data_IF_346466399425
#
_entry.id   IF_346466399425
#
_cell.length_a   1.000
_cell.length_b   1.000
_cell.length_c   1.000
_cell.angle_alpha   90.00
_cell.angle_beta   90.00
_cell.angle_gamma   90.00
#
_symmetry.space_group_name_H-M   'P 1'
#
loop_
_entity.id
_entity.type
_entity.pdbx_description
1 polymer ?
#
# COMPACT_ATOMS: atom_id res chain seq x y z
N UNK A 1 12.62 13.14 -9.27
CA UNK A 1 11.74 12.98 -8.13
C UNK A 1 11.42 14.54 -7.39
N UNK A 2 9.84 15.08 -7.35
CA UNK A 2 9.34 16.23 -6.55
C UNK A 2 8.84 15.87 -5.51
N UNK A 3 8.16 14.92 -4.92
CA UNK A 3 7.70 14.78 -3.86
C UNK A 3 7.76 13.06 -3.38
N UNK A 4 6.94 12.86 -2.62
CA UNK A 4 7.04 11.55 -2.19
C UNK A 4 5.72 11.58 -0.95
N UNK A 5 4.53 10.05 -1.33
CA UNK A 5 3.78 10.00 -0.43
C UNK A 5 4.33 8.76 0.15
N UNK A 6 4.51 8.57 1.18
CA UNK A 6 4.97 8.01 2.17
C UNK A 6 3.58 6.66 2.81
N UNK A 7 3.42 5.61 1.95
CA UNK A 7 2.86 4.34 2.50
C UNK A 7 2.86 4.49 4.21
N UNK A 8 1.06 4.48 4.71
CA UNK A 8 1.62 4.41 6.32
C UNK A 8 1.99 3.27 6.62
N UNK A 9 2.81 3.43 7.54
CA UNK A 9 4.25 2.23 8.26
C UNK A 9 3.23 2.01 9.64
N UNK A 10 2.31 2.34 9.65
CA UNK A 10 1.59 2.31 11.25
C UNK A 10 1.71 3.07 12.46
N UNK A 11 0.72 4.32 12.66
CA UNK A 11 1.08 4.86 13.38
C UNK A 11 0.62 3.81 15.05
N UNK A 12 1.15 4.31 15.95
CA UNK A 12 0.75 3.48 17.26
C UNK A 12 -0.61 3.44 17.58
N UNK A 13 -0.78 1.89 17.78
CA UNK A 13 -2.23 2.00 18.02
C UNK A 13 -2.20 1.93 19.23
N UNK A 14 -3.39 2.45 19.87
CA UNK A 14 -3.77 2.61 21.37
C UNK A 14 -3.89 0.76 22.06
N UNK A 15 -2.95 0.76 23.28
CA UNK A 15 -3.39 -0.64 23.94
C UNK A 15 -4.42 -1.03 24.08
N UNK A 16 -5.43 0.06 24.52
CA UNK A 16 -6.50 0.08 25.13
C UNK A 16 -7.68 0.68 23.89
N UNK A 17 -8.81 0.06 23.53
CA UNK A 17 -9.77 0.56 23.15
C UNK A 17 -10.67 1.68 23.90
N UNK A 18 -11.21 2.55 22.64
CA UNK A 18 -12.30 3.65 23.52
C UNK A 18 -13.62 3.04 24.15
N UNK A 19 -14.40 3.42 25.18
CA UNK A 19 -15.20 2.64 25.25
C UNK A 19 -16.39 3.08 23.99
N UNK A 20 -16.32 3.81 23.17
CA UNK A 20 -17.62 3.91 22.39
C UNK A 20 -17.31 3.40 20.73
N UNK A 21 -15.97 2.62 20.71
CA UNK A 21 -15.65 1.88 19.25
C UNK A 21 -17.15 1.23 18.81
N UNK A 22 -17.05 1.51 17.29
CA UNK A 22 -17.72 0.50 16.27
C UNK A 22 -17.43 -0.77 16.74
N UNK A 23 -18.39 -1.68 16.52
CA UNK A 23 -17.91 -3.21 15.90
C UNK A 23 -16.26 -3.11 15.25
N UNK A 24 -16.94 -2.93 13.95
CA UNK A 24 -16.04 -3.27 13.01
C UNK A 24 -14.70 -3.08 13.29
N UNK A 25 -14.12 -2.28 14.44
CA UNK A 25 -12.85 -1.52 14.63
C UNK A 25 -12.81 -2.62 15.91
N UNK A 26 -13.58 -3.21 16.66
CA UNK A 26 -13.31 -4.39 17.46
C UNK A 26 -12.67 -5.40 16.55
N UNK A 27 -14.03 -5.76 16.01
CA UNK A 27 -12.97 -6.68 14.85
C UNK A 27 -12.06 -6.71 14.22
N UNK A 28 -11.30 -5.74 13.48
CA UNK A 28 -9.91 -5.56 12.99
C UNK A 28 -9.05 -5.26 13.86
N UNK A 29 -9.03 -5.14 15.51
CA UNK A 29 -7.99 -5.53 16.44
C UNK A 29 -8.15 -7.02 16.49
N UNK A 30 -9.13 -7.50 16.79
CA UNK A 30 -9.41 -9.43 16.69
C UNK A 30 -8.74 -10.19 15.74
N UNK A 31 -9.13 -9.60 14.51
CA UNK A 31 -7.90 -10.06 13.28
C UNK A 31 -6.22 -10.03 13.22
N UNK A 32 -5.77 -8.89 13.83
CA UNK A 32 -4.80 -8.24 14.26
C UNK A 32 -4.03 -9.44 15.22
N UNK A 33 -4.68 -9.65 16.16
CA UNK A 33 -4.14 -10.35 17.53
C UNK A 33 -4.27 -11.94 16.79
N UNK A 34 -5.35 -12.17 16.25
CA UNK A 34 -5.39 -13.78 15.66
C UNK A 34 -4.53 -14.08 14.63
N UNK A 35 -3.64 -12.97 13.49
CA UNK A 35 -3.14 -13.06 12.93
C UNK A 35 -1.71 -14.17 12.76
N UNK A 36 -1.80 -14.89 11.97
CA UNK A 36 -0.62 -16.27 11.60
C UNK A 36 -0.12 -16.08 10.42
N UNK A 37 0.78 -16.60 10.09
CA UNK A 37 1.17 -17.50 8.64
C UNK A 37 0.37 -18.05 8.29
N UNK A 38 -0.68 -18.88 8.95
CA UNK A 38 -1.37 -20.06 8.98
C UNK A 38 -3.13 -19.07 8.08
N UNK A 39 -3.03 -17.99 8.38
CA UNK A 39 -4.39 -17.52 8.27
C UNK A 39 -4.05 -16.03 7.43
N UNK A 40 -3.38 -15.97 6.79
CA UNK A 40 -3.07 -14.49 6.54
C UNK A 40 -3.92 -14.10 4.90
N UNK A 41 -4.18 -14.72 4.23
CA UNK A 41 -5.23 -14.21 3.47
C UNK A 41 -6.40 -14.18 3.54
N UNK A 42 -7.44 -14.79 4.82
CA UNK A 42 -8.64 -14.98 5.98
C UNK A 42 -8.15 -13.36 6.40
N UNK A 43 -7.24 -13.10 7.18
CA UNK A 43 -7.15 -11.58 7.46
C UNK A 43 -7.05 -10.84 6.48
N UNK A 44 -6.62 -10.95 5.66
CA UNK A 44 -6.70 -9.96 4.40
C UNK A 44 -7.97 -9.90 3.94
N UNK A 45 -8.59 -10.52 4.10
CA UNK A 45 -10.07 -9.97 3.26
C UNK A 45 -11.44 -9.34 4.72
N UNK A 46 -10.91 -10.19 5.48
CA UNK A 46 -11.46 -9.49 6.85
C UNK A 46 -11.16 -8.12 7.15
N UNK A 47 -9.81 -7.99 7.00
CA UNK A 47 -9.64 -6.38 7.04
C UNK A 47 -10.37 -5.42 6.53
N UNK A 48 -10.12 -6.06 5.14
CA UNK A 48 -10.46 -5.46 3.82
C UNK A 48 -12.53 -4.84 3.99
N UNK A 49 -12.88 -6.05 4.54
CA UNK A 49 -14.00 -5.94 4.34
C UNK A 49 -14.74 -5.22 5.95
N UNK A 50 -13.86 -5.20 6.90
CA UNK A 50 -14.47 -4.45 8.32
C UNK A 50 -13.92 -2.89 7.67
N UNK A 51 -12.83 -2.48 7.11
CA UNK A 51 -12.27 -1.32 6.87
C UNK A 51 -13.90 -0.73 5.85
N UNK A 52 -14.40 -1.53 5.20
CA UNK A 52 -15.55 -0.81 4.21
C UNK A 52 -16.59 -1.11 4.33
N UNK A 53 -16.49 -1.60 5.36
CA UNK A 53 -18.45 -1.00 6.14
C UNK A 53 -18.00 -0.01 7.32
N UNK A 54 -16.36 0.45 7.74
CA UNK A 54 -16.25 1.40 8.47
C UNK A 54 -16.37 3.11 7.61
N UNK A 55 -15.85 2.62 6.19
CA UNK A 55 -16.10 3.75 5.23
C UNK A 55 -17.78 4.19 4.92
N UNK A 56 -18.35 2.59 4.94
CA UNK A 56 -20.04 3.34 4.62
C UNK A 56 -20.89 3.64 5.64
N UNK A 57 -20.23 3.50 7.11
CA UNK A 57 -21.05 3.92 8.48
C UNK A 57 -20.56 5.59 8.80
N UNK A 58 -18.98 5.90 8.28
CA UNK A 58 -18.28 7.51 7.89
C UNK A 58 -19.35 7.75 6.91
N UNK A 59 -19.70 7.26 5.86
CA UNK A 59 -20.48 8.22 4.42
C UNK A 59 -22.52 8.27 5.12
N UNK A 60 -22.39 7.57 5.94
CA UNK A 60 -24.10 7.34 6.25
C UNK A 60 -23.88 8.44 7.97
N UNK A 61 -22.69 8.71 8.29
CA UNK A 61 -22.65 9.77 9.43
C UNK A 61 -22.94 9.21 10.63
N UNK A 62 -22.93 7.69 10.69
CA UNK A 62 -23.09 6.70 11.29
C UNK A 62 -21.51 6.68 12.82
N UNK A 63 -20.75 7.10 12.08
CA UNK A 63 -19.41 6.98 13.26
C UNK A 63 -18.35 8.16 12.72
N UNK A 64 -18.11 8.97 13.75
CA UNK A 64 -16.92 9.62 13.54
C UNK A 64 -15.60 9.83 12.60
N UNK A 65 -15.50 10.74 11.70
CA UNK A 65 -13.72 10.60 11.84
C UNK A 65 -12.52 10.09 12.44
N UNK A 66 -12.85 10.36 14.10
CA UNK A 66 -11.84 9.88 14.96
C UNK A 66 -11.91 8.33 15.06
N UNK A 67 -13.02 7.75 14.94
CA UNK A 67 -13.11 6.42 14.50
C UNK A 67 -13.29 5.53 13.57
N UNK A 68 -13.60 6.43 12.40
CA UNK A 68 -12.93 5.63 11.65
C UNK A 68 -11.40 5.89 10.96
N UNK A 69 -10.51 6.92 11.14
CA UNK A 69 -9.22 7.09 11.29
C UNK A 69 -8.78 6.07 12.60
N UNK A 70 -9.23 5.45 13.36
CA UNK A 70 -8.85 4.60 14.49
C UNK A 70 -9.16 2.91 13.45
N UNK A 71 -9.99 2.78 12.68
CA UNK A 71 -9.97 1.35 11.91
C UNK A 71 -8.88 1.91 10.81
N UNK A 72 -8.94 2.31 10.23
CA UNK A 72 -7.70 2.93 8.85
C UNK A 72 -6.27 2.82 9.44
N UNK A 73 -6.30 2.97 10.78
CA UNK A 73 -4.95 2.33 11.25
C UNK A 73 -4.28 0.95 12.03
N UNK A 74 -5.97 0.48 12.43
CA UNK A 74 -5.34 -0.93 12.30
C UNK A 74 -5.90 -1.52 11.07
N UNK A 75 -6.40 -1.24 10.15
CA UNK A 75 -6.00 -1.80 8.67
C UNK A 75 -4.61 -1.91 8.46
N UNK A 76 -4.03 -0.18 8.53
CA UNK A 76 -2.33 -0.53 7.83
C UNK A 76 -1.65 -1.53 8.53
N UNK A 77 -2.05 -1.57 10.15
CA UNK A 77 -0.80 -2.43 10.90
C UNK A 77 -1.27 -3.97 10.22
N UNK A 78 -2.31 -4.21 10.05
CA UNK A 78 -2.71 -5.61 9.98
C UNK A 78 -1.98 -6.36 8.43
N UNK A 79 -2.26 -4.90 7.39
CA UNK A 79 -1.60 -5.10 6.04
C UNK A 79 -0.10 -5.11 6.29
N UNK A 80 0.60 -4.54 6.86
CA UNK A 80 2.44 -4.54 7.38
C UNK A 80 2.64 -5.61 8.03
N UNK A 81 1.82 -6.41 8.95
CA UNK A 81 2.11 -7.28 9.45
C UNK A 81 1.92 -8.91 8.46
N UNK A 82 0.73 -8.38 7.53
CA UNK A 82 0.62 -9.45 7.05
C UNK A 82 2.03 -9.61 5.88
N UNK A 83 2.75 -8.59 5.45
CA UNK A 83 3.46 -8.53 3.91
C UNK A 83 4.52 -8.76 4.99
N UNK A 84 4.90 -8.54 6.01
CA UNK A 84 6.02 -9.11 7.16
C UNK A 84 6.08 -10.85 7.39
N UNK A 85 4.68 -11.35 7.62
CA UNK A 85 4.78 -12.88 7.85
C UNK A 85 3.99 -13.47 6.41
N UNK A 86 3.90 -13.07 5.13
CA UNK A 86 4.46 -13.09 4.10
C UNK A 86 5.67 -13.45 3.57
N UNK A 87 6.67 -13.09 3.92
CA UNK A 87 7.83 -13.51 3.49
C UNK A 87 8.15 -15.03 3.96
N UNK A 88 7.84 -15.31 4.90
CA UNK A 88 8.07 -16.87 5.37
C UNK A 88 7.24 -17.77 4.71
N UNK A 89 6.48 -17.62 3.48
CA UNK A 89 5.77 -18.43 2.75
C UNK A 89 6.37 -18.72 1.83
N UNK A 90 6.83 -20.19 1.38
CA UNK A 90 7.12 -20.65 0.21
C UNK A 90 6.62 -20.36 -1.25
N UNK A 91 5.43 -19.93 -1.09
CA UNK A 91 4.34 -19.65 -1.90
C UNK A 91 3.43 -18.55 -1.89
N UNK A 92 3.32 -17.52 -2.13
CA UNK A 92 2.26 -16.52 -2.13
C UNK A 92 1.54 -16.97 -2.79
N UNK A 93 0.04 -16.86 -2.06
CA UNK A 93 -1.22 -16.59 -3.05
C UNK A 93 -1.37 -15.40 -3.66
N UNK A 94 -2.44 -15.83 -4.59
CA UNK A 94 -2.22 -14.62 -5.23
C UNK A 94 -3.06 -13.21 -5.02
N UNK A 95 -4.01 -13.62 -4.12
CA UNK A 95 -4.49 -12.76 -2.94
C UNK A 95 -3.62 -11.74 -2.24
N UNK A 96 -2.57 -12.04 -2.05
CA UNK A 96 -1.37 -11.54 -1.17
C UNK A 96 -0.89 -10.92 -1.94
N UNK A 97 -0.74 -11.10 -3.39
CA UNK A 97 0.64 -10.57 -4.19
C UNK A 97 0.38 -9.28 -4.45
N UNK A 98 -0.70 -8.42 -4.61
CA UNK A 98 -0.93 -6.95 -4.79
C UNK A 98 -0.81 -6.00 -3.50
N UNK A 99 -0.38 -6.78 -2.25
CA UNK A 99 -0.12 -5.74 -0.91
C UNK A 99 1.23 -5.47 -1.24
N UNK A 100 2.62 -5.67 -1.78
CA UNK A 100 3.15 -5.02 -2.17
C UNK A 100 3.18 -3.84 -2.72
N UNK A 101 2.42 -3.86 -3.52
CA UNK A 101 2.05 -2.64 -4.48
C UNK A 101 1.12 -1.62 -3.62
N UNK A 102 0.36 -1.81 -2.37
CA UNK A 102 -0.94 -1.46 -1.54
C UNK A 102 0.15 -1.05 -0.65
N UNK A 103 1.43 -1.28 -0.23
CA UNK A 103 2.64 -0.59 0.69
C UNK A 103 3.05 0.04 -0.02
N UNK A 104 3.45 0.31 -1.53
CA UNK A 104 4.43 0.76 -2.55
C UNK A 104 4.25 2.28 -2.02
N UNK A 105 5.07 3.09 -1.93
CA UNK A 105 4.80 4.48 -1.65
C UNK A 105 4.81 5.13 -3.13
N UNK A 106 4.61 6.32 -2.96
CA UNK A 106 4.08 7.48 -4.45
C UNK A 106 5.07 8.49 -4.45
N UNK A 107 6.35 8.32 -5.61
CA UNK A 107 7.33 9.18 -5.92
C UNK A 107 6.80 10.26 -7.23
N UNK A 108 6.70 11.37 -6.78
CA UNK A 108 5.98 12.40 -7.42
C UNK A 108 7.14 12.46 -8.77
N UNK A 109 6.97 12.42 -10.09
CA UNK A 109 7.99 12.60 -11.18
C UNK A 109 7.55 14.08 -11.89
N UNK A 110 8.53 14.95 -11.86
CA UNK A 110 8.43 16.32 -13.00
C UNK A 110 8.29 15.51 -14.57
N UNK A 111 7.40 15.16 -14.97
CA UNK A 111 7.10 14.53 -16.28
C UNK A 111 5.32 14.28 -16.31
N UNK A 112 5.18 13.62 -17.66
CA UNK A 112 4.08 13.39 -18.29
C UNK A 112 3.29 11.64 -18.96
N UNK A 113 3.35 11.16 -18.41
CA UNK A 113 3.27 9.47 -18.56
C UNK A 113 2.53 9.97 -20.31
N UNK A 114 1.64 10.75 -20.21
CA UNK A 114 0.82 10.58 -21.66
C UNK A 114 1.92 11.30 -22.47
N UNK A 115 3.18 11.87 -22.58
CA UNK A 115 3.67 12.63 -23.56
C UNK A 115 5.33 11.89 -23.30
N UNK A 116 5.90 11.73 -22.44
CA UNK A 116 7.14 10.78 -22.61
C UNK A 116 6.66 9.68 -22.48
N UNK A 117 6.13 8.30 -22.62
CA UNK A 117 5.64 6.87 -22.04
C UNK A 117 4.20 6.62 -22.71
N UNK A 118 4.08 6.96 -23.98
CA UNK A 118 2.61 7.12 -24.09
C UNK A 118 2.10 5.51 -24.13
N UNK A 119 3.02 4.99 -24.73
CA UNK A 119 3.07 2.95 -24.86
C UNK A 119 3.01 2.51 -23.74
N UNK A 120 3.34 3.02 -22.11
CA UNK A 120 2.84 2.49 -21.29
C UNK A 120 1.72 2.98 -20.89
N UNK A 121 1.00 3.92 -21.30
CA UNK A 121 -0.70 4.22 -20.82
C UNK A 121 -1.38 3.43 -22.44
N UNK A 122 -0.76 2.88 -23.17
CA UNK A 122 -2.07 3.24 -24.26
C UNK A 122 -1.90 2.03 -24.64
N UNK A 123 -1.14 0.75 -24.31
CA UNK A 123 -0.43 -0.37 -24.68
C UNK A 123 0.34 -1.50 -23.79
N UNK A 124 0.24 -1.13 -22.57
CA UNK A 124 0.86 -1.42 -21.18
C UNK A 124 2.22 -2.28 -21.49
N UNK A 125 3.02 -0.91 -22.74
CA UNK A 125 4.48 -1.29 -22.70
C UNK A 125 5.32 -1.47 -21.79
N UNK A 126 6.01 -1.97 -21.46
CA UNK A 126 7.14 -1.73 -19.84
C UNK A 126 8.54 -1.69 -20.79
N UNK A 127 8.44 -0.29 -19.87
CA UNK A 127 9.86 0.19 -19.88
C UNK A 127 11.08 0.11 -19.25
N UNK A 128 12.55 0.23 -18.93
CA UNK A 128 13.23 -0.36 -17.87
C UNK A 128 13.71 1.12 -17.36
N UNK A 129 13.14 1.35 -16.58
CA UNK A 129 13.50 2.08 -15.44
C UNK A 129 14.54 1.62 -14.35
N UNK A 130 15.31 2.49 -13.93
CA UNK A 130 16.28 2.39 -12.89
C UNK A 130 16.36 3.76 -12.18
N UNK A 131 16.96 4.17 -11.01
CA UNK A 131 18.12 5.00 -10.33
C UNK A 131 19.11 5.72 -11.14
N UNK A 132 19.59 6.62 -11.12
CA UNK A 132 20.51 6.80 -11.41
C UNK A 132 21.72 7.87 -10.89
N UNK A 133 21.25 7.83 -9.78
CA UNK A 133 21.93 8.32 -8.42
C UNK A 133 22.13 7.71 -7.54
N UNK A 134 23.20 7.50 -6.10
CA UNK A 134 23.28 6.72 -5.46
C UNK A 134 23.17 5.81 -5.69
N UNK A 135 23.87 5.02 -6.82
CA UNK A 135 24.40 3.72 -6.91
C UNK A 135 25.16 2.86 -6.02
N UNK A 136 25.45 3.03 -4.96
CA UNK A 136 26.40 2.42 -4.19
C UNK A 136 25.59 2.18 -2.95
N UNK A 137 24.32 2.83 -2.58
CA UNK A 137 23.75 2.62 -1.51
C UNK A 137 22.29 1.45 -1.74
N UNK A 138 21.70 0.87 -0.83
CA UNK A 138 21.02 0.22 -1.50
C UNK A 138 19.74 0.76 -0.77
N UNK A 139 18.88 0.36 -2.14
CA UNK A 139 17.79 1.10 -2.13
C UNK A 139 16.38 0.29 -1.18
N UNK A 140 15.74 1.09 -0.09
CA UNK A 140 15.12 0.65 1.18
C UNK A 140 13.69 0.83 0.75
N UNK A 141 13.34 1.32 0.07
CA UNK A 141 11.60 1.77 -0.28
C UNK A 141 11.26 1.16 -1.76
N UNK A 142 10.12 0.31 -1.13
CA UNK A 142 9.00 -0.27 -2.74
C UNK A 142 8.19 1.19 -2.71
N UNK A 143 8.61 1.68 -4.11
CA UNK A 143 7.56 2.41 -4.88
C UNK A 143 6.93 2.78 -6.32
N UNK A 144 5.54 2.93 -6.32
CA UNK A 144 5.30 3.52 -7.51
C UNK A 144 5.88 4.70 -8.27
N UNK A 145 5.86 5.08 -9.51
CA UNK A 145 6.75 6.64 -10.01
C UNK A 145 4.82 7.03 -10.66
N UNK A 146 4.17 8.44 -9.98
CA UNK A 146 3.09 9.32 -10.72
C UNK A 146 3.69 10.56 -11.34
N UNK A 147 2.91 10.57 -11.81
CA UNK A 147 3.64 12.55 -12.96
C UNK A 147 3.14 13.10 -11.91
N UNK A 148 2.91 14.50 -12.36
CA UNK A 148 1.55 15.79 -12.05
C UNK A 148 1.43 16.26 -12.94
N UNK A 149 0.41 15.61 -13.47
CA UNK A 149 -0.69 16.47 -14.29
C UNK A 149 -1.90 16.57 -13.93
N UNK A 150 -2.97 17.23 -14.45
CA UNK A 150 -3.97 17.36 -14.61
C UNK A 150 -5.16 16.16 -14.18
N UNK A 151 -5.00 15.17 -14.81
CA UNK A 151 -5.11 14.23 -15.14
C UNK A 151 -4.52 13.08 -14.46
N UNK A 152 -4.89 12.84 -12.77
CA UNK A 152 -4.33 12.07 -11.93
C UNK A 152 -4.38 10.23 -12.16
N UNK A 153 -4.38 9.97 -13.64
CA UNK A 153 -4.11 8.67 -13.78
C UNK A 153 -2.67 8.38 -14.32
N UNK A 154 -1.68 9.46 -14.39
CA UNK A 154 -0.39 9.32 -15.23
C UNK A 154 0.83 8.44 -14.12
N UNK A 155 0.58 7.19 -14.28
CA UNK A 155 1.71 6.27 -13.30
C UNK A 155 1.86 5.18 -13.68
N UNK A 156 3.44 4.78 -13.17
CA UNK A 156 4.38 3.67 -13.64
C UNK A 156 3.82 2.62 -12.65
N UNK A 157 3.01 1.49 -12.59
CA UNK A 157 2.98 0.67 -11.44
C UNK A 157 3.18 -0.49 -11.93
N UNK A 158 3.59 -0.84 -13.35
CA UNK A 158 4.28 -1.59 -14.06
C UNK A 158 5.47 -2.42 -14.16
N UNK A 159 6.89 -2.64 -14.05
CA UNK A 159 8.15 -2.53 -14.19
C UNK A 159 8.43 -3.79 -14.58
N UNK A 160 9.74 -3.80 -15.37
CA UNK A 160 10.62 -4.86 -16.10
C UNK A 160 11.26 -5.50 -14.55
N UNK A 161 11.04 -7.42 -15.05
CA UNK A 161 11.49 -8.19 -13.51
C UNK A 161 12.27 -9.05 -14.34
N UNK A 162 13.46 -9.63 -13.88
CA UNK A 162 14.28 -11.22 -14.58
C UNK A 162 13.16 -12.43 -14.33
N UNK A 163 12.19 -12.23 -13.75
CA UNK A 163 11.13 -12.91 -13.57
C UNK A 163 9.71 -12.62 -14.37
N UNK A 164 9.37 -11.54 -15.17
CA UNK A 164 8.79 -11.24 -15.65
C UNK A 164 8.07 -9.55 -15.73
N UNK A 165 6.99 -9.73 -14.46
CA UNK A 165 7.03 -8.35 -14.06
C UNK A 165 6.48 -8.16 -12.77
N UNK A 166 6.96 -7.01 -12.17
CA UNK A 166 6.72 -6.29 -10.54
C UNK A 166 5.72 -5.23 -10.28
N UNK A 167 5.32 -4.59 -9.50
CA UNK A 167 4.35 -3.82 -9.54
C UNK A 167 4.84 -2.78 -8.41
N UNK A 168 5.81 -3.01 -7.84
CA UNK A 168 6.59 -1.96 -7.35
C UNK A 168 8.03 -1.97 -7.87
N UNK A 169 8.99 -0.82 -7.64
CA UNK A 169 10.15 -0.50 -8.04
C UNK A 169 11.00 -0.12 -6.44
N UNK A 170 12.26 -0.73 -6.54
CA UNK A 170 13.08 0.01 -5.60
C UNK A 170 13.65 1.14 -5.76
N UNK A 171 13.28 1.72 -4.57
CA UNK A 171 13.87 3.39 -4.74
C UNK A 171 14.73 3.94 -3.35
N UNK A 172 15.78 4.53 -3.16
CA UNK A 172 15.90 5.15 -2.04
C UNK A 172 14.74 6.45 -1.23
N UNK A 173 14.98 6.57 0.09
CA UNK A 173 14.06 7.58 0.19
C UNK A 173 15.18 8.72 -0.39
N UNK A 174 13.79 10.02 -0.14
CA UNK A 174 14.05 10.93 -0.19
C UNK A 174 15.10 11.98 0.90
N UNK A 175 15.94 12.39 0.52
CA UNK A 175 16.31 13.10 1.48
C UNK A 175 16.77 14.32 1.54
N UNK A 176 16.16 15.34 2.61
CA UNK A 176 16.19 16.52 2.30
C UNK A 176 17.35 17.51 1.99
#
# INVERSE_FOLDING_TARGET
ILDVSIAETGESIPDVLPEDVPEPVVNLREVLQGLSVRNLQECYNDAVYYRDEMRQLFITGRVTLRQRTLADKYFWAIINRIAEEKEKLKHTPKELADIDSTLADIYYGNFSVFQSLPDAWAIDQLFPVMPVHRLTEFPSRKAVISDITCDSDGRIDKFIDPQGMRTSLDLHPLVD
#
